data_IF_313799913889
#
_entry.id   IF_313799913889
#
_cell.length_a   1.000
_cell.length_b   1.000
_cell.length_c   1.000
_cell.angle_alpha   90.00
_cell.angle_beta   90.00
_cell.angle_gamma   90.00
#
_symmetry.space_group_name_H-M   'P 1'
#
loop_
_entity.id
_entity.type
_entity.pdbx_description
1 polymer ?
#
# COMPACT_ATOMS: atom_id res chain seq x y z
N UNK A 1 -6.54 -25.38 -0.93
CA UNK A 1 -7.56 -24.78 -1.51
C UNK A 1 -6.52 -23.11 -1.96
N UNK A 2 -5.80 -23.16 -3.01
CA UNK A 2 -4.72 -21.82 -3.17
C UNK A 2 -6.04 -20.78 -3.29
N UNK A 3 -5.34 -19.91 -2.98
CA UNK A 3 -5.77 -18.22 -2.67
C UNK A 3 -5.50 -18.26 -4.33
N UNK A 4 -6.21 -17.19 -4.78
CA UNK A 4 -5.98 -16.46 -6.45
C UNK A 4 -4.55 -16.00 -6.32
N UNK A 5 -3.64 -16.67 -6.89
CA UNK A 5 -2.49 -16.74 -6.99
C UNK A 5 -1.52 -15.45 -6.61
N UNK A 6 -0.86 -15.31 -5.64
CA UNK A 6 -0.13 -14.65 -5.17
C UNK A 6 0.81 -13.31 -6.31
N UNK A 7 1.38 -14.36 -7.36
CA UNK A 7 1.38 -13.94 -8.65
C UNK A 7 0.70 -12.87 -9.56
N UNK A 8 -0.74 -13.42 -9.61
CA UNK A 8 -2.52 -12.49 -10.22
C UNK A 8 -2.19 -11.16 -9.37
N UNK A 9 -2.42 -11.47 -8.32
CA UNK A 9 -2.42 -10.56 -7.08
C UNK A 9 -1.03 -9.39 -7.61
N UNK A 10 -0.14 -10.27 -7.64
CA UNK A 10 1.24 -9.11 -7.69
C UNK A 10 1.27 -8.38 -9.21
N UNK A 11 0.96 -8.99 -10.31
CA UNK A 11 0.86 -8.59 -11.86
C UNK A 11 -0.20 -7.23 -11.52
N UNK A 12 -1.30 -7.76 -11.17
CA UNK A 12 -2.23 -6.53 -10.82
C UNK A 12 -2.06 -5.20 -10.27
N UNK A 13 -1.32 -5.80 -8.82
CA UNK A 13 -0.75 -4.16 -8.18
C UNK A 13 0.65 -3.67 -9.01
N UNK A 14 1.18 -4.17 -9.57
CA UNK A 14 2.28 -3.42 -10.78
C UNK A 14 1.73 -2.80 -11.76
N UNK A 15 1.00 -3.16 -11.70
CA UNK A 15 0.02 -2.90 -13.55
C UNK A 15 -0.70 -1.89 -13.23
N UNK A 16 -1.51 -1.48 -12.21
CA UNK A 16 -2.38 -0.53 -11.20
C UNK A 16 -1.36 0.30 -11.03
N UNK A 17 -0.43 -0.04 -10.03
CA UNK A 17 0.65 1.28 -9.69
C UNK A 17 1.60 1.73 -11.02
N UNK A 18 1.46 0.92 -12.47
CA UNK A 18 2.08 1.71 -13.42
C UNK A 18 0.79 2.87 -13.40
N UNK A 19 -0.89 2.09 -13.63
CA UNK A 19 -1.87 3.33 -14.58
C UNK A 19 -1.58 4.41 -13.64
N UNK A 20 -1.41 3.74 -12.59
CA UNK A 20 -1.98 5.33 -11.54
C UNK A 20 -0.49 6.22 -12.00
N UNK A 21 0.55 5.63 -11.85
CA UNK A 21 1.80 6.32 -11.84
C UNK A 21 1.66 7.43 -13.53
N UNK A 22 1.07 6.66 -14.37
CA UNK A 22 1.14 7.56 -15.47
C UNK A 22 -0.39 8.16 -15.40
N UNK A 23 -1.14 7.90 -14.73
CA UNK A 23 -2.38 8.77 -14.92
C UNK A 23 -2.12 10.10 -13.83
N UNK A 24 -1.45 10.34 -12.88
CA UNK A 24 -1.32 11.39 -11.91
C UNK A 24 -2.27 11.13 -10.67
N UNK A 25 -2.19 12.38 -9.72
CA UNK A 25 -3.15 12.29 -8.80
C UNK A 25 -4.56 12.35 -8.66
N UNK A 26 -5.33 12.15 -10.00
CA UNK A 26 -6.96 11.96 -10.15
C UNK A 26 -6.86 10.97 -10.11
N UNK A 27 -5.97 9.22 -10.23
CA UNK A 27 -5.74 8.44 -10.48
C UNK A 27 -5.39 7.58 -9.18
N UNK A 28 -4.60 8.35 -8.53
CA UNK A 28 -4.54 8.06 -6.81
C UNK A 28 -6.14 8.10 -5.89
N UNK A 29 -6.73 9.75 -6.21
CA UNK A 29 -8.21 9.88 -5.63
C UNK A 29 -8.77 8.61 -5.71
N UNK A 30 -9.07 8.56 -6.84
CA UNK A 30 -9.85 7.69 -7.44
C UNK A 30 -9.79 5.80 -7.11
N UNK A 31 -8.38 6.10 -6.61
CA UNK A 31 -8.41 4.18 -5.79
C UNK A 31 -8.58 4.40 -4.22
N UNK A 32 -8.86 5.73 -3.56
CA UNK A 32 -9.36 5.52 -2.01
C UNK A 32 -10.64 5.71 -2.24
N UNK A 33 -11.67 6.77 -3.06
CA UNK A 33 -12.77 6.59 -3.13
C UNK A 33 -13.44 4.92 -3.50
N UNK A 34 -12.88 4.10 -4.18
CA UNK A 34 -13.07 2.95 -4.92
C UNK A 34 -13.12 2.12 -3.37
N UNK A 35 -12.61 2.43 -2.47
CA UNK A 35 -12.34 1.27 -1.11
C UNK A 35 -11.15 0.49 -1.49
N UNK A 36 -10.01 1.10 -2.34
CA UNK A 36 -8.46 0.14 -2.29
C UNK A 36 -7.73 0.34 -1.62
N UNK A 37 -8.14 0.92 -0.63
CA UNK A 37 -6.83 0.71 0.74
C UNK A 37 -7.21 -0.10 1.60
N UNK A 38 -8.06 -0.59 1.69
CA UNK A 38 -7.85 -1.75 2.79
C UNK A 38 -7.39 -3.32 1.61
N UNK A 39 -7.98 -3.98 0.40
CA UNK A 39 -7.06 -4.55 -0.08
C UNK A 39 -5.37 -4.03 -0.26
N UNK A 40 -5.25 -2.70 -0.44
CA UNK A 40 -2.93 -2.52 -0.29
C UNK A 40 -2.82 -2.99 0.92
N UNK A 41 -3.54 -2.65 2.01
CA UNK A 41 -2.85 -3.04 3.47
C UNK A 41 -2.64 -4.41 3.09
N UNK A 42 -3.70 -5.14 3.18
CA UNK A 42 -3.92 -6.76 3.10
C UNK A 42 -2.26 -7.12 1.96
N UNK A 43 -2.20 -6.49 0.90
CA UNK A 43 -1.16 -6.82 -0.13
C UNK A 43 0.28 -6.65 0.47
N UNK A 44 0.23 -5.63 1.20
CA UNK A 44 1.49 -5.22 1.90
C UNK A 44 1.74 -6.47 3.16
N UNK A 45 0.49 -6.93 3.71
CA UNK A 45 1.12 -8.16 4.50
C UNK A 45 1.27 -9.70 4.25
N UNK A 46 0.66 -9.75 3.13
CA UNK A 46 0.90 -11.13 2.73
C UNK A 46 1.66 -11.23 1.15
N UNK A 47 1.50 -10.17 0.92
CA UNK A 47 2.17 -10.25 -0.58
C UNK A 47 3.92 -10.28 -1.11
N UNK A 48 4.01 -10.44 -2.03
CA UNK A 48 5.93 -11.02 -2.64
C UNK A 48 6.26 -9.35 -2.19
N UNK A 49 7.65 -9.21 -2.34
CA UNK A 49 8.38 -8.01 -1.81
C UNK A 49 7.93 -7.29 -3.00
N UNK A 50 8.00 -7.70 -4.46
CA UNK A 50 7.89 -6.87 -5.05
C UNK A 50 5.96 -6.13 -4.99
N UNK A 51 5.52 -6.73 -4.73
CA UNK A 51 4.14 -6.57 -4.62
C UNK A 51 4.11 -6.04 -3.61
N UNK A 52 4.28 -6.05 -2.35
CA UNK A 52 4.34 -5.11 -1.26
C UNK A 52 5.31 -3.60 -1.81
N UNK A 53 6.33 -3.58 -2.23
CA UNK A 53 6.98 -2.91 -2.34
C UNK A 53 6.41 -1.26 -2.96
N UNK A 54 5.20 -1.78 -4.37
CA UNK A 54 4.29 -1.09 -5.14
C UNK A 54 2.91 -0.81 -4.45
N UNK A 55 2.79 -1.74 -3.33
CA UNK A 55 1.33 -1.32 -2.72
C UNK A 55 1.95 -0.16 -1.42
N UNK A 56 3.19 -0.12 -0.93
CA UNK A 56 3.58 0.86 -0.21
C UNK A 56 4.00 1.97 -0.60
N UNK A 57 4.30 2.11 -2.38
CA UNK A 57 3.95 3.19 -2.94
C UNK A 57 2.84 4.00 -2.96
N UNK A 58 1.65 3.03 -3.68
CA UNK A 58 0.23 3.37 -3.78
C UNK A 58 -0.06 4.16 -2.42
N UNK A 59 0.26 3.35 -1.28
CA UNK A 59 0.06 4.11 -0.11
C UNK A 59 0.16 5.13 0.65
N UNK A 60 1.65 5.31 -0.07
CA UNK A 60 2.44 6.49 0.31
C UNK A 60 1.55 7.62 -0.64
N UNK A 61 1.83 7.65 -1.58
CA UNK A 61 1.08 8.54 -2.58
C UNK A 61 -0.25 9.21 -2.29
N UNK A 62 -1.42 7.99 -1.29
CA UNK A 62 -2.82 8.18 -1.02
C UNK A 62 -2.81 8.68 0.33
N UNK A 63 -1.42 9.09 1.36
CA UNK A 63 -1.10 9.46 2.23
C UNK A 63 -0.58 10.50 2.39
N UNK A 64 -0.16 11.22 1.00
CA UNK A 64 -0.43 12.91 0.92
C UNK A 64 -1.25 13.73 1.15
N UNK A 65 -2.94 13.34 1.25
CA UNK A 65 -3.90 13.64 1.17
C UNK A 65 -4.35 12.99 2.60
N UNK A 66 -4.28 13.95 3.69
CA UNK A 66 -4.23 13.91 5.11
C UNK A 66 -6.26 13.40 5.37
N UNK A 67 -7.01 13.97 3.93
CA UNK A 67 -8.41 13.19 4.53
C UNK A 67 -8.35 11.77 4.48
N UNK A 68 -7.30 11.08 3.52
CA UNK A 68 -7.71 9.67 3.88
C UNK A 68 -6.55 8.71 5.00
N UNK A 69 -6.09 9.54 5.78
CA UNK A 69 -5.13 9.10 7.11
C UNK A 69 -6.56 8.46 8.05
N UNK A 70 -7.48 8.54 8.48
CA UNK A 70 -8.37 7.56 8.90
C UNK A 70 -8.52 6.31 8.26
N UNK A 71 -8.89 6.35 7.54
CA UNK A 71 -9.16 5.26 6.19
C UNK A 71 -7.95 3.85 6.34
N UNK A 72 -6.46 4.78 6.31
CA UNK A 72 -5.35 4.12 6.35
C UNK A 72 -5.54 3.35 7.76
N UNK A 73 -5.34 4.12 8.66
CA UNK A 73 -4.78 3.76 9.72
C UNK A 73 -6.11 2.86 10.27
N UNK A 74 -7.41 2.64 9.85
CA UNK A 74 -8.49 1.54 10.06
C UNK A 74 -8.46 0.93 8.92
N UNK A 75 -7.66 0.54 8.15
CA UNK A 75 -7.50 -0.44 7.43
C UNK A 75 -6.01 -1.07 8.31
N UNK A 76 -5.47 -0.77 9.33
CA UNK A 76 -4.39 -1.67 9.72
C UNK A 76 -3.04 -0.89 9.23
N UNK A 77 -3.10 -0.19 8.49
CA UNK A 77 -1.51 0.00 7.58
C UNK A 77 -0.82 0.11 8.91
N UNK A 78 -0.63 0.74 9.90
CA UNK A 78 0.15 0.94 11.37
C UNK A 78 0.78 -0.50 11.91
N UNK A 79 0.21 -1.31 12.32
CA UNK A 79 1.08 -2.47 12.53
C UNK A 79 1.68 -3.14 11.61
N UNK A 80 0.80 -2.93 10.91
CA UNK A 80 1.41 -3.82 9.26
C UNK A 80 3.20 -3.67 8.74
N UNK A 81 2.94 -1.86 8.96
CA UNK A 81 4.50 -1.26 8.94
C UNK A 81 5.59 -1.34 9.56
N UNK A 82 5.07 -1.40 10.36
CA UNK A 82 5.87 -2.03 12.14
C UNK A 82 6.76 -3.33 11.80
N UNK A 83 5.51 -3.91 11.64
CA UNK A 83 6.14 -5.35 11.10
C UNK A 83 7.07 -5.23 10.31
N UNK A 84 6.70 -4.91 9.04
CA UNK A 84 7.89 -4.77 8.32
C UNK A 84 9.41 -4.02 8.48
N UNK A 85 9.60 -3.36 9.44
CA UNK A 85 10.42 -2.43 10.11
C UNK A 85 11.16 -3.39 10.71
N UNK A 86 10.65 -4.05 11.65
CA UNK A 86 11.18 -4.92 12.96
C UNK A 86 11.79 -6.16 12.10
N UNK A 87 10.95 -6.62 11.20
CA UNK A 87 11.49 -8.03 10.39
C UNK A 87 12.78 -7.51 9.45
N UNK A 88 13.18 -6.04 9.53
CA UNK A 88 14.26 -6.02 8.47
C UNK A 88 14.31 -6.42 7.15
N UNK A 89 13.07 -6.52 7.09
CA UNK A 89 12.71 -5.93 5.11
C UNK A 89 13.63 -4.84 3.91
N UNK A 90 13.52 -5.68 3.11
CA UNK A 90 14.21 -4.70 1.55
C UNK A 90 13.40 -3.47 2.41
N UNK A 91 11.92 -3.39 2.21
CA UNK A 91 11.44 -2.10 1.39
C UNK A 91 11.03 -1.19 3.49
N UNK A 92 11.97 -1.47 4.37
CA UNK A 92 11.72 -0.75 5.88
C UNK A 92 11.57 0.57 5.98
N UNK A 93 12.42 0.93 4.85
CA UNK A 93 13.11 2.36 4.56
C UNK A 93 11.60 3.09 4.22
N UNK A 94 10.88 2.53 3.08
CA UNK A 94 9.98 3.39 3.13
C UNK A 94 8.45 2.77 3.90
N UNK A 95 8.43 1.58 4.28
CA UNK A 95 7.43 1.58 5.60
C UNK A 95 7.15 2.73 6.47
N UNK A 96 8.99 3.43 6.60
CA UNK A 96 9.58 3.71 7.73
C UNK A 96 9.02 5.43 7.43
N UNK A 97 9.18 5.62 6.06
CA UNK A 97 8.39 6.98 5.78
C UNK A 97 6.78 7.26 5.83
N UNK A 98 6.44 6.06 5.41
CA UNK A 98 4.98 5.82 5.10
C UNK A 98 4.53 6.19 6.79
N UNK A 99 4.78 5.24 7.49
CA UNK A 99 4.67 5.43 9.05
C UNK A 99 4.67 6.97 9.66
N UNK A 100 5.68 7.61 9.33
CA UNK A 100 6.23 9.01 9.95
C UNK A 100 4.98 9.66 8.96
N UNK A 101 4.36 9.83 7.77
CA UNK A 101 3.16 10.48 7.24
C UNK A 101 2.05 10.27 7.83
N UNK A 102 1.60 9.44 8.47
CA UNK A 102 0.17 9.28 9.09
C UNK A 102 0.20 10.00 10.64
N UNK A 103 -0.70 10.39 11.15
CA UNK A 103 -0.88 11.03 12.39
C UNK A 103 -0.83 9.56 13.40
N UNK A 104 0.08 9.30 14.59
CA UNK A 104 0.54 8.29 15.30
C UNK A 104 -0.10 8.87 16.76
#
# INVERSE_FOLDING_TARGET
MESPSLELQEATVVELYRTISEGGEDSIGAVAAAGGIFPLVKLIEEGTERAVEAGLAILYDLSMDTENHPAIIAAGAVPALRRIILSQKPQWTRALDLLRALPT
#
